data_IF_440729853988
#
_entry.id   IF_440729853988
#
_cell.length_a   1.000
_cell.length_b   1.000
_cell.length_c   1.000
_cell.angle_alpha   90.00
_cell.angle_beta   90.00
_cell.angle_gamma   90.00
#
_symmetry.space_group_name_H-M   'P 1'
#
loop_
_entity.id
_entity.type
_entity.pdbx_description
1 polymer ?
#
# COMPACT_ATOMS: atom_id res chain seq x y z
N UNK A 1 -3.68 -8.93 -16.12
CA UNK A 1 -3.89 -8.04 -14.52
C UNK A 1 -2.63 -7.44 -14.06
N UNK A 2 -2.84 -6.11 -13.98
CA UNK A 2 -1.92 -5.28 -13.65
C UNK A 2 -1.92 -4.75 -12.40
N UNK A 3 -1.58 -4.37 -11.11
CA UNK A 3 -1.37 -4.24 -9.78
C UNK A 3 -1.30 -2.63 -9.91
N UNK A 4 -1.27 -1.92 -8.76
CA UNK A 4 -1.77 -0.60 -8.30
C UNK A 4 -0.67 0.44 -9.03
N UNK A 5 0.76 -0.45 -8.33
CA UNK A 5 1.85 0.52 -8.89
C UNK A 5 2.31 0.21 -10.20
N UNK A 6 1.75 -0.60 -11.01
CA UNK A 6 2.17 -0.91 -12.60
C UNK A 6 1.31 0.19 -13.20
N UNK A 7 2.15 1.23 -13.58
CA UNK A 7 1.71 2.36 -14.16
C UNK A 7 2.53 2.89 -15.28
N UNK A 8 3.24 2.09 -16.24
CA UNK A 8 3.41 1.71 -17.45
C UNK A 8 2.69 1.93 -18.38
N UNK A 9 2.93 3.51 -19.64
CA UNK A 9 4.39 3.61 -19.80
C UNK A 9 4.96 4.38 -18.84
N UNK A 10 3.92 5.22 -17.76
CA UNK A 10 4.35 5.98 -17.47
C UNK A 10 5.31 5.49 -16.25
N UNK A 11 6.70 6.84 -15.80
CA UNK A 11 7.48 6.30 -14.60
C UNK A 11 7.68 7.19 -13.53
N UNK A 12 7.48 6.32 -12.65
CA UNK A 12 7.58 7.21 -10.93
C UNK A 12 8.78 7.77 -11.06
N UNK A 13 9.43 8.96 -10.55
CA UNK A 13 10.83 9.85 -10.08
C UNK A 13 10.07 10.02 -8.95
N UNK A 14 10.53 9.26 -7.61
CA UNK A 14 10.36 9.67 -6.37
C UNK A 14 11.83 10.54 -5.43
N UNK A 15 12.80 10.66 -6.29
CA UNK A 15 14.19 11.51 -5.75
C UNK A 15 13.50 13.04 -5.01
N UNK A 16 14.31 12.84 -3.73
CA UNK A 16 14.30 14.28 -2.98
C UNK A 16 14.43 15.43 -4.25
N UNK A 17 14.00 16.96 -4.09
CA UNK A 17 14.59 18.19 -4.68
C UNK A 17 13.74 19.08 -4.07
N UNK A 18 14.49 20.12 -3.85
CA UNK A 18 13.22 21.13 -3.26
C UNK A 18 13.40 21.86 -4.29
N UNK A 19 11.75 21.74 -5.12
CA UNK A 19 11.38 22.13 -6.21
C UNK A 19 10.06 23.26 -5.66
N UNK A 20 10.24 24.26 -6.68
CA UNK A 20 9.37 25.13 -6.25
C UNK A 20 8.02 24.39 -7.34
N UNK A 21 6.63 24.75 -6.36
CA UNK A 21 5.64 24.22 -7.08
C UNK A 21 5.32 25.18 -8.69
N UNK A 22 4.64 24.54 -9.69
CA UNK A 22 3.76 25.78 -10.57
C UNK A 22 2.64 25.08 -10.63
N UNK A 23 1.58 26.15 -10.94
CA UNK A 23 0.46 26.38 -11.16
C UNK A 23 -0.58 24.82 -11.90
N UNK A 24 0.50 24.45 -12.23
CA UNK A 24 -0.58 23.40 -12.73
C UNK A 24 0.02 21.55 -11.87
N UNK A 25 1.18 21.72 -11.24
CA UNK A 25 1.08 20.89 -10.26
C UNK A 25 0.19 19.96 -10.02
N UNK A 26 0.28 18.71 -9.08
CA UNK A 26 -0.65 18.54 -8.36
C UNK A 26 -0.60 18.73 -6.66
N UNK A 27 -1.83 18.83 -6.20
CA UNK A 27 -1.85 18.78 -5.27
C UNK A 27 -2.86 17.86 -3.67
N UNK A 28 -2.00 17.27 -2.77
CA UNK A 28 -2.30 16.24 -1.90
C UNK A 28 -2.97 16.79 -0.70
N UNK A 29 -3.71 17.42 -0.52
CA UNK A 29 -4.89 17.86 0.37
C UNK A 29 -4.99 16.54 1.75
N UNK A 30 -4.83 16.33 2.71
CA UNK A 30 -4.94 14.86 3.89
C UNK A 30 -5.79 15.43 5.08
N UNK A 31 -7.27 14.93 5.10
CA UNK A 31 -8.30 14.97 6.02
C UNK A 31 -8.24 13.90 6.48
N UNK A 32 -7.25 12.97 7.79
CA UNK A 32 -7.36 12.00 8.07
C UNK A 32 -6.92 10.91 7.37
N UNK A 33 -7.87 10.19 7.18
CA UNK A 33 -7.73 9.10 5.87
C UNK A 33 -8.49 9.41 4.85
N UNK A 34 -8.86 10.56 4.43
CA UNK A 34 -9.17 10.80 2.99
C UNK A 34 -8.83 12.23 2.33
N UNK A 35 -8.45 11.97 0.81
CA UNK A 35 -7.93 13.37 0.02
C UNK A 35 -8.74 13.73 -0.64
N UNK A 36 -8.65 15.20 -1.08
CA UNK A 36 -9.27 16.40 -1.62
C UNK A 36 -9.33 14.98 -3.21
N UNK A 37 -10.10 15.07 -3.82
CA UNK A 37 -9.64 14.76 -5.21
C UNK A 37 -11.51 15.19 -6.21
N UNK A 38 -11.13 14.69 -7.26
CA UNK A 38 -12.77 14.83 -7.99
C UNK A 38 -12.48 12.95 -7.96
N UNK A 39 -13.52 12.87 -7.36
CA UNK A 39 -14.10 11.13 -7.07
C UNK A 39 -14.61 10.79 -8.03
N UNK A 40 -14.28 11.01 -9.54
CA UNK A 40 -14.84 10.01 -10.81
C UNK A 40 -14.20 8.73 -10.47
N UNK A 41 -14.58 7.50 -10.94
CA UNK A 41 -13.82 5.97 -10.99
C UNK A 41 -13.23 6.34 -12.25
N UNK A 42 -13.37 6.80 -13.68
CA UNK A 42 -13.00 6.90 -15.08
C UNK A 42 -12.10 8.63 -14.85
N UNK A 43 -12.41 9.06 -14.33
CA UNK A 43 -11.55 10.54 -14.48
C UNK A 43 -10.50 11.16 -12.93
N UNK A 44 -10.64 10.66 -12.53
CA UNK A 44 -9.96 10.43 -10.76
C UNK A 44 -8.81 11.58 -11.48
N UNK A 45 -8.94 13.07 -10.44
CA UNK A 45 -7.87 13.81 -10.43
C UNK A 45 -7.64 14.41 -8.84
N UNK A 46 -6.52 15.47 -9.02
CA UNK A 46 -6.15 15.58 -7.65
C UNK A 46 -6.69 17.26 -8.25
N UNK A 47 -6.52 18.19 -6.86
CA UNK A 47 -6.58 19.44 -7.40
C UNK A 47 -5.22 19.83 -7.85
N UNK A 48 -5.23 21.35 -8.66
CA UNK A 48 -4.10 21.68 -9.42
C UNK A 48 -3.84 22.84 -7.97
N UNK A 49 -2.62 23.27 -7.80
CA UNK A 49 -1.51 24.21 -7.14
C UNK A 49 -2.62 25.91 -7.26
N UNK A 50 -2.77 26.16 -8.64
CA UNK A 50 -3.42 27.64 -9.43
C UNK A 50 -5.19 27.03 -8.86
N UNK A 51 -5.65 26.29 -8.35
CA UNK A 51 -6.94 25.77 -7.82
C UNK A 51 -6.59 25.88 -6.28
N UNK A 52 -6.03 25.81 -5.34
CA UNK A 52 -5.92 25.69 -4.26
C UNK A 52 -5.68 26.77 -3.63
N UNK A 53 -5.35 28.22 -4.01
CA UNK A 53 -4.58 29.29 -3.35
C UNK A 53 -3.61 29.28 -2.79
N UNK A 54 -2.19 28.17 -3.12
CA UNK A 54 -1.29 27.95 -2.03
C UNK A 54 -0.02 28.82 -2.61
N UNK A 55 0.39 28.77 -1.56
CA UNK A 55 1.67 29.94 -1.73
C UNK A 55 2.97 28.26 -2.15
N UNK A 56 4.29 28.80 -2.74
CA UNK A 56 5.21 27.92 -1.73
C UNK A 56 5.81 27.17 -0.52
N UNK A 57 5.64 28.45 0.27
CA UNK A 57 6.17 27.71 1.67
C UNK A 57 5.28 26.69 1.99
N UNK A 58 3.88 26.95 1.45
CA UNK A 58 2.78 26.35 2.15
C UNK A 58 2.76 24.60 1.32
N UNK A 59 3.70 24.49 0.79
CA UNK A 59 3.44 23.51 -0.49
C UNK A 59 4.92 22.87 -0.30
N UNK A 60 4.97 21.27 -0.07
CA UNK A 60 6.44 20.32 -0.02
C UNK A 60 6.29 19.39 -0.93
N UNK A 61 7.24 19.23 -2.38
CA UNK A 61 7.76 18.52 -2.89
C UNK A 61 7.55 16.64 -2.62
N UNK A 62 6.88 16.22 -2.84
CA UNK A 62 6.63 14.55 -3.22
C UNK A 62 7.67 13.96 -4.08
N UNK A 63 7.12 13.63 -5.24
CA UNK A 63 7.72 12.97 -6.12
C UNK A 63 6.82 13.60 -7.86
N UNK A 64 7.41 13.23 -9.21
CA UNK A 64 6.72 13.37 -10.08
C UNK A 64 6.59 11.71 -10.60
N UNK A 65 5.53 11.91 -11.77
CA UNK A 65 5.27 11.12 -12.68
C UNK A 65 5.47 11.77 -14.07
N UNK A 66 6.61 11.11 -14.36
CA UNK A 66 6.91 12.25 -15.62
C UNK A 66 6.93 13.50 -15.56
N UNK A 67 6.02 14.34 -16.05
CA UNK A 67 6.11 15.71 -15.94
C UNK A 67 4.64 15.81 -15.09
N UNK A 68 3.94 14.97 -14.90
CA UNK A 68 3.21 15.44 -13.31
C UNK A 68 4.25 15.66 -12.19
N UNK A 69 3.52 16.50 -11.52
CA UNK A 69 4.62 17.18 -10.24
C UNK A 69 3.75 16.68 -9.00
N UNK A 70 4.01 16.49 -8.31
CA UNK A 70 3.26 16.15 -6.89
C UNK A 70 3.64 16.43 -5.45
N UNK A 71 2.43 17.98 -5.09
CA UNK A 71 3.03 17.95 -3.41
C UNK A 71 2.44 17.68 -2.80
N UNK A 72 2.78 17.73 -1.25
CA UNK A 72 1.57 18.05 -0.20
C UNK A 72 1.26 19.66 0.46
N UNK A 73 0.49 19.67 0.67
CA UNK A 73 -0.30 20.70 1.44
C UNK A 73 0.14 20.85 2.78
N UNK A 74 0.99 21.83 3.26
CA UNK A 74 1.92 21.99 4.81
C UNK A 74 1.49 22.91 5.79
N UNK A 75 0.05 23.80 5.40
CA UNK A 75 0.07 24.97 5.46
C UNK A 75 -0.97 24.93 6.68
N UNK A 76 -1.57 23.85 7.26
CA UNK A 76 -2.34 23.49 8.17
C UNK A 76 -3.57 23.70 8.10
N UNK A 77 -4.02 24.64 6.63
CA UNK A 77 -5.50 24.94 6.14
C UNK A 77 -6.01 23.94 5.03
N UNK A 78 -7.04 23.37 5.50
CA UNK A 78 -7.53 22.04 4.61
C UNK A 78 -8.25 23.14 3.43
N UNK A 79 -8.54 22.89 2.34
CA UNK A 79 -9.57 23.34 1.44
C UNK A 79 -10.70 22.92 1.48
N UNK A 80 -12.02 23.91 1.39
CA UNK A 80 -13.18 23.18 1.60
C UNK A 80 -13.31 22.30 0.29
N UNK A 81 -14.51 21.48 0.17
CA UNK A 81 -15.24 20.61 -0.49
C UNK A 81 -16.08 21.56 -1.48
N UNK A 82 -16.35 21.59 -2.73
CA UNK A 82 -16.87 22.34 -3.39
C UNK A 82 -17.76 21.21 -4.71
N UNK A 83 -18.00 21.86 -5.60
CA UNK A 83 -18.72 21.18 -6.68
C UNK A 83 -17.77 19.91 -7.57
N UNK A 84 -16.79 20.29 -7.31
CA UNK A 84 -15.62 19.35 -7.90
C UNK A 84 -14.70 18.40 -7.34
N UNK A 85 -14.65 18.72 -6.03
CA UNK A 85 -13.64 18.43 -5.63
C UNK A 85 -14.40 17.98 -3.86
N UNK A 86 -13.95 16.44 -3.48
CA UNK A 86 -14.52 16.06 -2.01
C UNK A 86 -13.66 15.45 -1.63
N UNK A 87 -13.62 14.83 -0.15
CA UNK A 87 -12.29 14.27 0.61
C UNK A 87 -12.99 13.07 0.28
N UNK A 88 -12.56 11.87 -0.09
CA UNK A 88 -12.77 10.45 -0.65
C UNK A 88 -11.36 9.55 0.05
N UNK A 89 -11.99 8.06 0.41
CA UNK A 89 -11.29 7.42 1.17
C UNK A 89 -10.43 6.78 0.37
N UNK A 90 -9.18 6.43 0.33
CA UNK A 90 -8.05 5.62 -0.49
C UNK A 90 -8.35 4.34 -0.56
N UNK A 91 -9.65 3.75 -0.05
CA UNK A 91 -9.96 2.64 -0.39
C UNK A 91 -10.84 2.38 -1.32
N UNK A 92 -11.85 3.41 -2.24
CA UNK A 92 -12.97 3.96 -3.16
C UNK A 92 -11.41 4.28 -4.03
N UNK A 93 -10.39 4.71 -4.39
CA UNK A 93 -10.00 5.33 -5.27
C UNK A 93 -8.91 4.66 -5.81
N UNK A 94 -8.70 3.09 -5.12
CA UNK A 94 -7.38 2.48 -5.38
C UNK A 94 -7.54 1.72 -6.92
N UNK A 95 -9.18 2.02 -7.52
CA UNK A 95 -9.38 1.06 -8.99
C UNK A 95 -9.48 2.16 -9.69
N UNK A 96 -9.39 3.48 -9.15
CA UNK A 96 -10.22 4.70 -10.56
C UNK A 96 -9.13 5.07 -11.29
N UNK A 97 -9.67 5.32 -12.62
CA UNK A 97 -8.58 6.00 -13.41
C UNK A 97 -8.46 7.51 -13.48
N UNK A 98 -7.46 7.61 -13.99
CA UNK A 98 -5.92 6.87 -14.94
C UNK A 98 -5.66 6.55 -13.63
N UNK A 99 -5.36 5.05 -13.76
CA UNK A 99 -4.32 4.17 -12.85
C UNK A 99 -2.83 5.26 -12.15
N UNK A 100 -2.56 5.71 -12.53
CA UNK A 100 -1.14 6.51 -12.40
C UNK A 100 -1.44 7.71 -11.27
N UNK A 101 -3.01 7.99 -11.38
CA UNK A 101 -3.50 9.42 -10.76
C UNK A 101 -4.20 8.65 -9.52
N UNK A 102 -4.58 7.36 -9.05
CA UNK A 102 -4.90 6.51 -8.27
C UNK A 102 -3.84 5.88 -7.65
N UNK A 103 -2.62 5.52 -8.11
CA UNK A 103 -1.16 5.19 -7.69
C UNK A 103 -0.48 6.48 -6.86
N UNK A 104 -0.17 7.98 -7.80
CA UNK A 104 -0.62 8.97 -6.95
C UNK A 104 -0.76 9.70 -6.03
N UNK A 105 -1.89 9.65 -6.05
CA UNK A 105 -3.14 9.78 -5.07
C UNK A 105 -2.46 8.90 -3.50
N UNK A 106 -2.60 7.53 -3.52
CA UNK A 106 -2.02 6.61 -2.57
C UNK A 106 -1.00 6.76 -1.62
N UNK A 107 -0.07 7.13 -2.40
CA UNK A 107 1.35 7.54 -2.20
C UNK A 107 1.61 8.46 -1.59
N UNK A 108 0.85 9.59 -2.35
CA UNK A 108 0.97 11.26 -1.91
C UNK A 108 0.64 11.33 -0.31
N UNK A 109 -0.52 10.65 -0.41
CA UNK A 109 -1.38 10.29 0.84
C UNK A 109 -0.06 9.57 2.18
N UNK A 110 0.25 8.56 1.85
CA UNK A 110 1.42 8.17 2.54
C UNK A 110 2.57 8.74 3.24
N UNK A 111 3.24 9.71 2.12
CA UNK A 111 4.02 10.26 2.23
C UNK A 111 3.67 11.57 2.63
N UNK A 112 3.01 12.26 3.24
CA UNK A 112 2.01 13.16 4.15
C UNK A 112 1.57 12.69 5.00
N UNK A 113 0.94 11.49 5.44
CA UNK A 113 0.95 10.79 6.92
C UNK A 113 2.33 10.45 7.16
N UNK A 114 3.44 10.43 6.74
CA UNK A 114 4.36 9.88 7.43
C UNK A 114 5.13 10.99 8.15
N UNK A 115 4.89 12.14 6.95
CA UNK A 115 5.30 13.87 7.79
C UNK A 115 4.82 13.80 8.88
N UNK A 116 3.59 13.66 8.52
CA UNK A 116 2.54 14.45 9.85
C UNK A 116 2.99 13.85 11.41
N UNK A 117 3.16 12.14 11.22
CA UNK A 117 3.60 11.35 12.19
C UNK A 117 5.23 11.78 12.73
N UNK A 118 6.07 12.28 12.36
CA UNK A 118 7.32 12.52 12.31
C UNK A 118 8.13 13.80 12.85
N UNK A 119 6.73 14.54 13.12
CA UNK A 119 6.55 16.02 13.25
C UNK A 119 7.33 16.12 14.75
N UNK A 120 7.20 15.34 15.49
CA UNK A 120 8.23 15.47 17.01
C UNK A 120 9.03 14.09 17.05
N UNK A 121 9.93 14.53 17.48
CA UNK A 121 11.34 13.04 17.87
C UNK A 121 10.95 12.41 18.63
N UNK A 122 10.62 11.25 18.29
CA UNK A 122 10.61 9.79 19.44
C UNK A 122 11.55 9.58 20.36
N UNK A 123 12.50 10.03 20.06
CA UNK A 123 14.16 10.17 21.08
C UNK A 123 13.78 11.09 22.28
N UNK A 124 13.45 12.39 21.94
CA UNK A 124 13.46 13.71 22.87
C UNK A 124 12.17 14.24 22.83
N UNK A 125 11.44 14.12 22.12
CA UNK A 125 9.75 14.68 22.23
C UNK A 125 9.80 15.79 21.80
N UNK A 126 11.12 17.01 21.01
CA UNK A 126 11.44 17.97 20.36
C UNK A 126 10.44 17.82 19.07
N UNK A 127 10.24 18.85 18.60
CA UNK A 127 9.22 18.86 17.25
C UNK A 127 10.90 19.36 15.91
N UNK A 128 10.17 18.50 15.30
CA UNK A 128 11.48 18.08 13.86
C UNK A 128 11.43 19.21 12.80
N UNK A 129 12.51 18.92 12.20
CA UNK A 129 12.27 19.77 11.14
C UNK A 129 12.58 19.11 9.82
N UNK A 130 11.80 19.54 8.24
CA UNK A 130 12.27 18.97 7.47
C UNK A 130 13.95 19.10 7.25
N UNK A 131 14.53 18.20 6.39
CA UNK A 131 15.96 17.76 5.93
C UNK A 131 15.98 18.69 4.48
N UNK A 132 17.15 19.19 4.29
CA UNK A 132 16.90 19.94 2.92
C UNK A 132 17.50 18.95 1.84
N UNK A 133 18.10 18.20 1.97
CA UNK A 133 18.64 17.62 1.15
C UNK A 133 18.56 15.94 1.02
N UNK A 134 17.63 15.25 1.87
CA UNK A 134 17.08 14.31 1.52
C UNK A 134 15.62 13.70 2.18
N UNK A 135 15.02 12.97 1.91
CA UNK A 135 13.44 12.74 2.65
C UNK A 135 13.47 12.04 4.00
N UNK A 136 13.91 13.32 4.79
CA UNK A 136 13.92 12.95 6.23
C UNK A 136 13.47 14.00 7.11
N UNK A 137 12.80 13.42 8.27
CA UNK A 137 12.82 14.86 9.51
C UNK A 137 13.80 14.71 10.40
N UNK A 138 14.68 16.36 10.90
CA UNK A 138 15.69 16.14 11.87
C UNK A 138 15.84 16.96 12.97
N UNK A 139 15.63 16.25 14.27
CA UNK A 139 15.45 16.98 15.30
C UNK A 139 17.06 17.61 15.61
N UNK A 140 16.53 18.83 15.98
CA UNK A 140 17.35 19.78 16.44
C UNK A 140 18.19 19.73 17.40
N UNK A 141 17.51 19.01 18.39
CA UNK A 141 17.92 18.63 19.95
C UNK A 141 18.88 17.62 20.19
N UNK A 142 18.43 15.90 19.53
CA UNK A 142 19.78 15.10 19.72
C UNK A 142 20.12 14.85 18.33
N UNK A 143 19.93 15.31 17.07
CA UNK A 143 20.15 15.03 15.70
C UNK A 143 19.69 13.60 15.20
N UNK A 144 18.17 13.24 16.01
CA UNK A 144 17.81 12.09 15.49
C UNK A 144 17.15 12.41 13.62
N UNK A 145 17.30 11.08 13.26
CA UNK A 145 16.66 11.48 11.82
C UNK A 145 15.75 10.41 11.84
N UNK A 146 14.63 10.47 11.42
CA UNK A 146 13.65 10.07 11.01
C UNK A 146 13.06 9.59 9.64
N UNK A 147 13.58 8.78 8.74
CA UNK A 147 13.16 8.23 7.45
C UNK A 147 11.51 7.62 7.38
N UNK A 148 11.33 7.67 6.02
CA UNK A 148 10.38 7.13 5.89
C UNK A 148 10.13 5.67 6.16
N UNK A 149 8.65 4.86 6.79
CA UNK A 149 9.21 3.15 7.20
C UNK A 149 8.36 2.72 6.21
N UNK A 150 8.96 1.88 5.65
CA UNK A 150 8.20 0.64 5.21
C UNK A 150 8.28 -0.51 5.76
N UNK A 151 7.42 -1.27 5.97
CA UNK A 151 7.23 -2.33 7.01
C UNK A 151 6.97 -3.61 5.88
N UNK A 152 8.17 -4.51 5.34
CA UNK A 152 7.70 -6.00 4.66
C UNK A 152 7.06 -6.82 5.79
N UNK A 153 6.04 -7.68 4.46
CA UNK A 153 4.79 -8.52 4.73
C UNK A 153 4.71 -9.33 3.65
N UNK A 154 5.01 -10.24 4.22
CA UNK A 154 4.70 -11.70 2.57
C UNK A 154 3.30 -12.13 2.67
N UNK A 155 2.74 -12.36 1.41
CA UNK A 155 1.19 -12.94 0.91
C UNK A 155 1.82 -14.34 0.42
N UNK A 156 1.39 -15.26 1.19
CA UNK A 156 1.63 -16.75 1.00
C UNK A 156 0.60 -17.57 0.11
N UNK A 157 0.54 -17.75 -1.39
CA UNK A 157 -0.11 -19.05 -2.07
C UNK A 157 0.22 -20.29 -1.33
N UNK A 158 -0.50 -20.89 -0.83
CA UNK A 158 -0.14 -22.06 -0.15
C UNK A 158 -0.92 -23.46 -1.30
N UNK A 159 -0.42 -24.43 -1.98
CA UNK A 159 -1.18 -25.05 -3.12
C UNK A 159 -0.72 -26.72 -2.55
N UNK A 160 -1.72 -27.68 -3.08
CA UNK A 160 -2.04 -28.51 -2.64
C UNK A 160 -2.00 -29.24 -3.55
N UNK A 161 -1.82 -29.87 -4.90
CA UNK A 161 -1.91 -30.16 -6.21
C UNK A 161 -2.73 -29.08 -7.15
N UNK A 162 -3.99 -29.28 -7.48
CA UNK A 162 -4.97 -28.71 -8.30
C UNK A 162 -5.74 -27.11 -7.13
N UNK A 163 -5.27 -27.78 -5.52
CA UNK A 163 -6.48 -26.56 -4.58
C UNK A 163 -5.45 -25.64 -4.09
N UNK A 164 -5.63 -24.61 -3.85
CA UNK A 164 -5.03 -23.66 -2.79
C UNK A 164 -5.86 -23.10 -1.84
N UNK A 165 -5.24 -22.97 -0.55
CA UNK A 165 -5.40 -22.16 0.54
C UNK A 165 -5.70 -20.92 0.28
N UNK A 166 -7.28 -20.39 0.70
CA UNK A 166 -7.96 -19.36 0.60
C UNK A 166 -8.31 -19.05 2.91
N UNK A 167 -8.03 -17.82 2.76
CA UNK A 167 -8.42 -17.36 3.81
C UNK A 167 -9.33 -16.28 4.07
N UNK A 168 -10.19 -15.96 5.32
CA UNK A 168 -11.07 -14.74 5.46
C UNK A 168 -10.81 -14.27 6.78
N UNK A 169 -10.56 -12.84 6.42
CA UNK A 169 -10.36 -12.33 8.01
C UNK A 169 -11.13 -11.73 8.70
N UNK A 170 -11.43 -12.01 9.94
CA UNK A 170 -12.89 -11.38 10.64
C UNK A 170 -13.06 -9.58 10.75
N UNK A 171 -14.10 -9.88 10.89
CA UNK A 171 -14.75 -8.27 10.11
C UNK A 171 -14.52 -7.24 10.88
N UNK A 172 -13.89 -7.66 12.14
CA UNK A 172 -13.33 -6.80 13.68
C UNK A 172 -11.45 -6.12 12.55
N UNK A 173 -10.94 -7.13 11.98
CA UNK A 173 -9.87 -6.59 12.07
C UNK A 173 -9.86 -6.13 10.74
N UNK A 174 -10.53 -6.71 9.59
CA UNK A 174 -10.71 -6.60 7.83
C UNK A 174 -11.76 -5.60 7.32
N UNK A 175 -12.23 -5.10 6.80
CA UNK A 175 -13.69 -4.38 6.04
C UNK A 175 -13.42 -5.12 4.72
N UNK A 176 -12.28 -5.77 4.42
CA UNK A 176 -12.11 -6.43 2.80
C UNK A 176 -12.87 -7.87 3.51
N UNK A 177 -14.11 -8.41 2.99
CA UNK A 177 -14.93 -9.40 3.05
C UNK A 177 -14.74 -10.41 1.77
N UNK A 178 -13.60 -10.08 0.79
CA UNK A 178 -13.25 -10.88 0.02
C UNK A 178 -12.23 -12.01 0.50
N UNK A 179 -12.42 -13.32 -0.13
CA UNK A 179 -11.13 -14.19 0.08
C UNK A 179 -9.58 -13.72 0.19
N UNK A 180 -8.69 -14.03 0.74
CA UNK A 180 -7.04 -13.42 0.98
C UNK A 180 -6.34 -14.67 1.00
N UNK A 181 -5.12 -13.96 1.27
CA UNK A 181 -3.86 -15.18 1.23
C UNK A 181 -3.57 -15.36 2.61
N UNK A 182 -2.98 -16.35 3.28
CA UNK A 182 -2.09 -16.18 4.56
C UNK A 182 -1.03 -14.61 3.96
N UNK A 183 -0.99 -14.40 5.37
CA UNK A 183 -0.14 -12.70 5.19
C UNK A 183 0.26 -11.81 6.52
N UNK A 184 1.44 -11.95 6.48
CA UNK A 184 1.72 -10.58 7.98
C UNK A 184 3.30 -10.81 7.71
N UNK A 185 3.43 -9.49 8.85
CA UNK A 185 4.92 -8.58 8.60
C UNK A 185 6.57 -9.58 9.12
N UNK A 186 7.12 -9.05 8.43
CA UNK A 186 8.42 -9.89 8.69
C UNK A 186 8.61 -9.79 9.94
N UNK A 187 9.31 -10.27 10.85
CA UNK A 187 10.17 -9.38 11.84
C UNK A 187 11.21 -9.60 12.46
N UNK A 188 11.71 -8.79 13.30
CA UNK A 188 13.04 -8.27 13.34
C UNK A 188 14.12 -9.57 13.32
N UNK A 189 15.23 -9.82 12.72
CA UNK A 189 15.87 -11.27 12.77
C UNK A 189 15.49 -11.84 11.81
N UNK A 190 14.46 -12.18 11.16
CA UNK A 190 13.95 -13.20 10.11
C UNK A 190 13.61 -12.74 8.98
N UNK A 191 14.53 -13.94 8.07
CA UNK A 191 14.15 -13.56 6.52
C UNK A 191 12.49 -13.87 6.37
N UNK A 192 11.88 -13.59 4.93
CA UNK A 192 10.60 -13.58 4.53
C UNK A 192 10.31 -14.88 4.25
N UNK A 193 11.01 -15.73 3.71
CA UNK A 193 10.73 -17.15 3.68
C UNK A 193 10.60 -17.73 5.40
N UNK A 194 11.25 -17.51 6.24
CA UNK A 194 10.96 -17.61 7.90
C UNK A 194 9.79 -17.25 8.12
N UNK A 195 9.69 -15.76 7.47
CA UNK A 195 7.81 -15.24 8.31
C UNK A 195 6.98 -16.27 7.45
N UNK A 196 7.03 -16.44 6.04
CA UNK A 196 6.39 -17.33 4.99
C UNK A 196 5.95 -18.73 5.85
N UNK A 197 7.13 -19.30 6.68
CA UNK A 197 6.79 -20.66 7.66
C UNK A 197 6.14 -20.25 8.65
N UNK A 198 6.47 -19.13 9.57
CA UNK A 198 5.65 -19.10 10.69
C UNK A 198 4.56 -18.35 10.75
N UNK A 199 3.90 -17.41 9.44
CA UNK A 199 2.67 -17.21 9.45
C UNK A 199 1.81 -18.12 8.78
N UNK A 200 2.10 -19.14 8.35
CA UNK A 200 1.30 -20.45 7.79
C UNK A 200 0.87 -21.36 8.76
N UNK A 201 1.77 -21.35 9.67
CA UNK A 201 1.94 -21.86 10.84
C UNK A 201 1.22 -21.51 12.11
N UNK A 202 0.81 -20.49 12.32
CA UNK A 202 0.43 -19.13 13.03
C UNK A 202 -1.46 -19.39 12.81
N UNK A 203 -1.15 -18.62 11.20
CA UNK A 203 -2.63 -18.42 11.14
C UNK A 203 -3.45 -20.19 10.91
N UNK A 204 -2.83 -20.79 10.12
CA UNK A 204 -3.76 -22.08 9.73
C UNK A 204 -3.11 -23.54 10.15
N UNK A 205 -1.96 -23.41 11.04
CA UNK A 205 -1.57 -24.42 11.51
C UNK A 205 -0.57 -25.83 10.34
N UNK A 206 -0.43 -24.76 9.21
CA UNK A 206 0.05 -25.96 8.43
C UNK A 206 2.07 -25.88 8.21
N UNK A 207 2.34 -26.96 7.68
CA UNK A 207 3.79 -26.86 7.09
C UNK A 207 3.54 -26.59 5.60
N UNK A 208 4.71 -26.14 5.39
CA UNK A 208 4.66 -25.60 3.72
C UNK A 208 6.54 -26.12 2.97
N UNK A 209 6.93 -26.33 2.16
CA UNK A 209 8.20 -26.43 1.65
C UNK A 209 7.97 -25.69 0.13
N UNK A 210 8.93 -25.76 -0.60
CA UNK A 210 9.11 -25.12 -2.08
C UNK A 210 9.21 -24.34 -1.86
N UNK A 211 9.25 -23.06 -0.82
CA UNK A 211 9.02 -21.82 -0.32
C UNK A 211 9.85 -21.02 -1.84
N UNK A 212 8.82 -20.45 -2.63
CA UNK A 212 9.50 -19.24 -3.96
C UNK A 212 9.21 -18.27 -3.88
N UNK A 213 9.85 -17.13 -4.07
CA UNK A 213 9.69 -15.85 -4.59
C UNK A 213 8.71 -15.69 -5.54
N UNK A 214 8.05 -14.98 -5.70
CA UNK A 214 7.10 -14.28 -6.66
C UNK A 214 6.66 -13.01 -7.29
N UNK A 215 6.30 -11.96 -7.04
CA UNK A 215 6.87 -10.96 -6.96
C UNK A 215 6.78 -9.66 -6.16
N UNK A 216 6.97 -8.27 -5.74
CA UNK A 216 6.50 -7.47 -4.61
C UNK A 216 5.55 -6.47 -5.19
N UNK A 217 4.71 -5.83 -4.15
CA UNK A 217 3.85 -4.79 -4.70
C UNK A 217 4.53 -3.44 -3.44
N UNK A 218 4.76 -2.46 -3.64
CA UNK A 218 4.68 -1.39 -3.42
C UNK A 218 3.23 -1.16 -2.20
N UNK A 219 2.84 -1.07 -1.47
CA UNK A 219 1.39 -1.66 -0.86
C UNK A 219 1.09 0.34 -0.19
N UNK A 220 1.27 1.19 -0.64
CA UNK A 220 0.90 2.89 -0.01
C UNK A 220 -0.38 2.78 1.02
N UNK A 221 -0.93 1.58 1.07
CA UNK A 221 -2.53 1.93 1.82
C UNK A 221 -2.16 1.77 3.22
N UNK A 222 -1.30 0.74 3.54
CA UNK A 222 -1.05 0.17 4.99
C UNK A 222 1.18 0.68 4.98
N UNK A 223 1.40 0.76 3.67
CA UNK A 223 2.59 1.30 4.21
C UNK A 223 3.88 -0.23 4.22
N UNK A 224 3.01 -0.97 3.62
CA UNK A 224 3.73 -2.37 3.61
C UNK A 224 4.91 -2.15 1.89
N UNK A 225 5.75 -3.43 2.09
CA UNK A 225 6.18 -3.58 0.89
C UNK A 225 5.89 -4.98 0.82
N UNK A 226 4.59 -5.44 0.20
CA UNK A 226 4.25 -6.66 0.14
C UNK A 226 5.28 -7.72 -0.72
N UNK A 227 5.52 -8.89 -0.52
CA UNK A 227 6.21 -10.43 -0.59
C UNK A 227 5.47 -11.40 -1.18
N UNK A 228 5.07 -11.30 -2.28
CA UNK A 228 4.66 -12.60 -2.80
C UNK A 228 5.26 -13.89 -2.99
N UNK A 229 5.13 -15.08 -2.08
CA UNK A 229 5.23 -16.00 -2.05
C UNK A 229 4.62 -17.26 -2.63
N UNK A 230 4.98 -18.42 -3.11
CA UNK A 230 4.30 -19.54 -3.54
C UNK A 230 4.74 -20.57 -2.91
N UNK A 231 4.44 -21.64 -2.61
CA UNK A 231 4.81 -22.57 -1.36
C UNK A 231 3.68 -23.63 -1.68
N UNK A 232 4.09 -24.95 -1.53
CA UNK A 232 3.67 -26.20 -1.74
C UNK A 232 3.44 -26.86 -0.12
N UNK A 233 2.02 -27.42 0.46
CA UNK A 233 1.57 -27.91 1.32
C UNK A 233 3.02 -29.60 1.44
N UNK A 234 3.10 -29.28 3.02
CA UNK A 234 3.92 -30.05 3.49
C UNK A 234 3.56 -31.23 4.82
N UNK A 235 3.22 -32.01 4.15
CA UNK A 235 2.30 -33.21 4.76
C UNK A 235 0.67 -33.01 5.23
N UNK A 236 0.06 -33.15 6.28
CA UNK A 236 -1.05 -33.05 6.57
C UNK A 236 -1.84 -31.93 6.52
N UNK A 237 -2.94 -31.72 5.64
CA UNK A 237 -3.58 -30.61 5.13
C UNK A 237 -4.82 -30.34 6.07
N UNK A 238 -4.81 -30.98 7.25
CA UNK A 238 -5.33 -30.28 8.09
C UNK A 238 -5.53 -28.99 8.88
N UNK A 239 -6.49 -28.05 8.31
CA UNK A 239 -6.16 -26.89 8.87
C UNK A 239 -6.86 -26.63 10.09
N UNK A 240 -5.74 -26.11 10.92
CA UNK A 240 -6.01 -25.88 12.60
C UNK A 240 -5.52 -24.04 12.57
N UNK A 241 -6.95 -23.46 12.50
CA UNK A 241 -7.15 -21.95 12.04
C UNK A 241 -7.47 -21.29 13.48
N UNK A 242 -6.32 -19.99 13.16
CA UNK A 242 -6.59 -19.09 14.55
C UNK A 242 -7.74 -18.06 14.16
N UNK A 243 -8.46 -18.77 15.21
CA UNK A 243 -9.63 -17.73 15.45
C UNK A 243 -9.64 -16.72 16.12
N UNK A 244 -8.73 -15.68 16.37
CA UNK A 244 -8.83 -14.38 16.52
C UNK A 244 -8.17 -13.53 15.26
N UNK A 245 -7.71 -14.17 14.49
CA UNK A 245 -7.32 -13.63 13.33
C UNK A 245 -8.34 -14.00 11.86
N UNK A 246 -8.58 -14.95 11.92
CA UNK A 246 -9.83 -15.74 10.46
C UNK A 246 -11.05 -16.11 11.25
N UNK A 247 -11.88 -15.48 10.30
CA UNK A 247 -12.99 -16.41 10.35
C UNK A 247 -13.67 -17.67 9.45
N UNK A 248 -12.74 -17.37 8.56
CA UNK A 248 -12.55 -18.52 7.65
C UNK A 248 -11.08 -18.85 6.73
N UNK A 249 -10.80 -20.12 7.07
CA UNK A 249 -9.72 -20.82 5.98
C UNK A 249 -10.35 -22.54 5.12
N UNK A 250 -9.50 -22.12 4.33
CA UNK A 250 -10.34 -23.58 3.40
C UNK A 250 -9.85 -23.90 2.32
N UNK A 251 -9.67 -24.40 1.57
CA UNK A 251 -9.36 -25.27 0.14
C UNK A 251 -9.68 -25.01 -0.87
N UNK A 252 -9.76 -24.13 -1.75
CA UNK A 252 -10.22 -24.24 -2.63
C UNK A 252 -9.58 -25.07 -4.26
N UNK A 253 -10.75 -25.48 -4.92
CA UNK A 253 -10.33 -26.21 -6.32
C UNK A 253 -9.93 -24.66 -7.43
N UNK A 254 -9.02 -25.02 -8.23
CA UNK A 254 -8.56 -23.93 -9.60
C UNK A 254 -9.84 -23.71 -10.10
N UNK A 255 -10.83 -24.80 -10.21
CA UNK A 255 -11.96 -23.94 -10.87
C UNK A 255 -12.99 -23.52 -10.49
N UNK A 256 -13.41 -23.24 -9.07
CA UNK A 256 -13.79 -22.81 -8.09
C UNK A 256 -13.48 -21.36 -8.04
N UNK A 257 -12.12 -21.03 -7.92
CA UNK A 257 -11.58 -19.69 -7.78
C UNK A 257 -12.24 -18.30 -8.40
N UNK A 258 -12.25 -17.36 -7.89
CA UNK A 258 -13.53 -16.49 -8.26
C UNK A 258 -12.23 -15.73 -9.10
N UNK A 259 -13.10 -15.37 -10.25
CA UNK A 259 -12.53 -13.64 -11.02
C UNK A 259 -11.91 -12.83 -10.18
N UNK A 260 -10.68 -12.55 -10.22
CA UNK A 260 -9.75 -10.98 -9.68
C UNK A 260 -9.10 -10.53 -10.85
N UNK A 261 -9.64 -10.66 -11.94
CA UNK A 261 -8.97 -9.67 -12.88
C UNK A 261 -8.80 -8.31 -12.67
N UNK A 262 -9.94 -7.88 -12.14
CA UNK A 262 -10.45 -6.29 -12.18
C UNK A 262 -9.63 -5.58 -10.80
N UNK A 263 -8.99 -6.71 -9.96
CA UNK A 263 -8.38 -6.21 -9.08
C UNK A 263 -7.04 -5.47 -9.02
N UNK A 264 -6.15 -4.87 -8.44
CA UNK A 264 -4.56 -4.07 -8.35
C UNK A 264 -3.99 -4.82 -7.26
N UNK A 265 -4.46 -5.72 -6.34
CA UNK A 265 -3.85 -6.62 -5.09
C UNK A 265 -2.22 -7.51 -5.74
N UNK A 266 -1.95 -7.83 -4.88
CA UNK A 266 -0.87 -8.53 -5.44
C UNK A 266 -1.18 -10.36 -4.61
N UNK A 267 -2.10 -9.68 -3.64
CA UNK A 267 -3.11 -10.89 -3.21
C UNK A 267 -3.88 -11.75 -4.57
N UNK A 268 -5.04 -10.57 -5.12
CA UNK A 268 -5.16 -10.88 -6.27
C UNK A 268 -4.70 -11.29 -7.71
N UNK A 269 -3.42 -10.59 -7.89
CA UNK A 269 -2.68 -11.21 -8.80
C UNK A 269 -1.87 -12.69 -8.80
N UNK A 270 -1.86 -13.23 -7.17
CA UNK A 270 -1.45 -14.67 -7.04
C UNK A 270 -2.34 -15.12 -7.53
N UNK A 271 -3.93 -14.96 -6.70
CA UNK A 271 -4.78 -15.97 -7.42
C UNK A 271 -5.46 -15.86 -8.42
N UNK A 272 -5.38 -14.94 -9.05
CA UNK A 272 -5.77 -14.79 -11.05
C UNK A 272 -4.46 -15.74 -11.45
N UNK A 273 -3.17 -15.69 -11.20
CA UNK A 273 -2.14 -16.52 -12.11
C UNK A 273 -2.81 -17.41 -11.67
N UNK A 274 -2.86 -18.20 -10.58
CA UNK A 274 -2.94 -19.80 -10.43
C UNK A 274 -4.16 -20.01 -10.96
N UNK A 275 -5.99 -19.28 -11.01
CA UNK A 275 -7.00 -19.76 -11.54
C UNK A 275 -6.35 -19.84 -12.89
N UNK A 276 -5.75 -19.00 -13.42
CA UNK A 276 -6.13 -19.15 -15.16
C UNK A 276 -4.71 -19.97 -15.82
N UNK A 277 -3.61 -20.84 -14.33
CA UNK A 277 -2.71 -21.83 -14.67
C UNK A 277 -1.40 -21.39 -15.34
N UNK A 278 -1.00 -20.07 -14.90
CA UNK A 278 0.22 -19.01 -15.29
C UNK A 278 0.97 -19.49 -14.03
N UNK A 279 0.42 -19.91 -13.23
CA UNK A 279 1.26 -20.62 -11.83
C UNK A 279 0.97 -22.26 -11.83
N UNK A 280 1.77 -22.99 -11.75
CA UNK A 280 1.99 -24.37 -11.72
C UNK A 280 1.64 -25.23 -10.32
#
# INVERSE_FOLDING_TARGET
MQMLHEISPKKLNIDYTDRSAGNNDYVINVDKNKVLVKDDADDLRLPKVGECGLTNEQLRYLFCIDDDYFYMNISGVLPKENDIYTYATLSSLRKHKPRYMSYATVLGYRIAVWYANSSFCGQCGTKTEHSKTERAMVCRKCNNRIYPMIAPSVIVLIKDGERVLLTRYQASHNFYRNYALVAGYVESGETPEEAVAREVMEEVGLKVKNITYYKSQPWPLSGALLLGYICDLDGDDTILRDDNELEEALWMNRSELPDRSSDVSLTSNLIENYRIGNIK
#
